data_IF_068171077028
#
_entry.id   IF_068171077028
#
_cell.length_a   1.000
_cell.length_b   1.000
_cell.length_c   1.000
_cell.angle_alpha   90.00
_cell.angle_beta   90.00
_cell.angle_gamma   90.00
#
_symmetry.space_group_name_H-M   'P 1'
#
loop_
_entity.id
_entity.type
_entity.pdbx_description
1 polymer ?
#
# COMPACT_ATOMS: atom_id res chain seq x y z
N UNK A 1 24.46 -13.11 8.51
CA UNK A 1 24.05 -14.07 8.53
C UNK A 1 24.75 -15.60 8.49
N UNK A 2 26.32 -15.22 8.88
CA UNK A 2 26.83 -16.54 9.73
C UNK A 2 25.91 -16.83 10.52
N UNK A 3 25.51 -16.71 11.60
CA UNK A 3 25.32 -16.33 12.73
C UNK A 3 23.63 -16.61 12.41
N UNK A 4 22.81 -16.49 11.65
CA UNK A 4 21.34 -16.97 11.37
C UNK A 4 21.58 -17.97 10.66
N UNK A 5 22.36 -18.29 9.70
CA UNK A 5 21.98 -19.57 8.16
C UNK A 5 23.63 -19.52 8.08
N UNK A 6 24.43 -20.51 8.54
CA UNK A 6 25.99 -20.58 7.79
C UNK A 6 26.05 -21.42 6.68
N UNK A 7 25.12 -21.90 6.68
CA UNK A 7 24.55 -22.53 4.87
C UNK A 7 24.66 -21.55 4.02
N UNK A 8 23.77 -20.35 4.22
CA UNK A 8 23.55 -19.21 3.21
C UNK A 8 24.87 -18.31 3.20
N UNK A 9 25.17 -18.13 4.43
CA UNK A 9 26.52 -17.54 4.66
C UNK A 9 27.55 -18.14 3.42
N UNK A 10 27.92 -19.18 3.38
CA UNK A 10 29.37 -20.07 2.81
C UNK A 10 28.62 -20.01 0.91
N UNK A 11 27.31 -19.69 0.63
CA UNK A 11 27.05 -19.42 -0.96
C UNK A 11 27.70 -18.41 -1.44
N UNK A 12 28.86 -19.39 -2.84
CA UNK A 12 29.39 -18.55 -3.64
C UNK A 12 29.32 -18.81 -4.53
N UNK A 13 29.32 -18.34 -5.58
CA UNK A 13 29.26 -18.23 -6.95
C UNK A 13 28.65 -19.09 -7.56
N UNK A 14 27.29 -19.38 -7.37
CA UNK A 14 26.36 -20.58 -7.53
C UNK A 14 25.80 -20.81 -8.69
N UNK A 15 25.06 -21.99 -9.40
CA UNK A 15 24.71 -22.01 -10.18
C UNK A 15 23.10 -21.98 -10.20
N UNK A 16 22.80 -21.40 -9.38
CA UNK A 16 21.17 -20.83 -9.27
C UNK A 16 21.00 -20.33 -9.28
N UNK A 17 19.64 -19.98 -9.87
CA UNK A 17 19.34 -18.78 -10.31
C UNK A 17 18.37 -17.77 -9.80
N UNK A 18 18.24 -16.44 -9.66
CA UNK A 18 18.00 -15.56 -9.17
C UNK A 18 16.40 -15.48 -9.02
N UNK A 19 15.80 -15.60 -7.40
CA UNK A 19 14.32 -15.83 -7.71
C UNK A 19 13.50 -14.89 -8.21
N UNK A 20 12.81 -15.25 -9.37
CA UNK A 20 11.54 -13.80 -9.62
C UNK A 20 12.58 -12.72 -10.87
N UNK A 21 13.41 -13.22 -11.43
CA UNK A 21 14.30 -12.57 -12.21
C UNK A 21 14.44 -13.07 -13.38
N UNK A 22 12.81 -12.62 -14.56
CA UNK A 22 13.35 -13.00 -15.78
C UNK A 22 14.52 -13.64 -16.83
N UNK A 23 15.82 -12.61 -16.23
CA UNK A 23 16.93 -12.90 -16.85
C UNK A 23 17.82 -13.96 -16.18
N UNK A 24 19.02 -14.69 -17.28
CA UNK A 24 19.36 -15.99 -16.64
C UNK A 24 20.75 -15.16 -15.77
N UNK A 25 20.13 -14.54 -14.47
CA UNK A 25 21.26 -14.10 -13.22
C UNK A 25 21.34 -15.62 -12.41
N UNK A 26 22.71 -15.70 -11.66
CA UNK A 26 22.74 -16.61 -10.79
C UNK A 26 22.76 -15.59 -9.38
N UNK A 27 22.53 -16.36 -8.49
CA UNK A 27 22.96 -15.99 -6.94
C UNK A 27 24.84 -16.10 -6.82
N UNK A 28 25.34 -14.77 -6.41
CA UNK A 28 26.55 -15.13 -6.52
C UNK A 28 26.85 -14.82 -4.99
N UNK A 29 26.04 -14.39 -3.78
CA UNK A 29 26.66 -14.56 -2.81
C UNK A 29 25.32 -13.65 -2.27
N UNK A 30 24.92 -14.28 -0.97
CA UNK A 30 24.55 -13.39 -0.25
C UNK A 30 25.06 -12.70 1.17
N UNK A 31 24.60 -11.16 1.01
CA UNK A 31 25.08 -9.81 1.85
C UNK A 31 24.73 -10.64 3.37
N UNK A 32 25.81 -10.68 4.20
CA UNK A 32 25.93 -11.04 5.59
C UNK A 32 25.23 -10.16 6.16
N UNK A 33 24.43 -9.08 6.14
CA UNK A 33 23.44 -8.17 6.87
C UNK A 33 21.70 -8.24 6.61
N UNK A 34 21.59 -9.33 7.79
CA UNK A 34 19.79 -8.74 7.69
C UNK A 34 19.40 -8.25 9.06
N UNK A 35 18.38 -7.34 8.12
CA UNK A 35 17.10 -6.10 8.65
C UNK A 35 16.16 -6.83 9.27
N UNK A 36 15.83 -6.72 10.54
CA UNK A 36 14.42 -7.74 10.63
C UNK A 36 13.41 -6.05 10.87
N UNK A 37 12.48 -6.14 10.41
CA UNK A 37 11.27 -4.94 10.43
C UNK A 37 10.73 -5.07 11.38
N UNK A 38 10.03 -3.48 12.12
CA UNK A 38 9.12 -3.83 13.31
C UNK A 38 7.43 -4.12 13.02
N UNK A 39 7.01 -5.20 12.67
CA UNK A 39 6.47 -5.39 11.99
C UNK A 39 5.65 -6.51 13.03
N UNK A 40 4.38 -6.93 12.87
CA UNK A 40 3.65 -8.38 13.53
C UNK A 40 4.88 -9.33 13.53
N UNK A 41 5.28 -9.81 12.19
CA UNK A 41 5.62 -11.05 11.74
C UNK A 41 6.93 -10.84 11.97
N UNK A 42 7.46 -10.07 11.92
CA UNK A 42 8.90 -9.56 11.74
C UNK A 42 9.62 -9.93 10.97
N UNK A 43 9.69 -9.70 9.60
CA UNK A 43 10.23 -9.89 8.46
C UNK A 43 10.81 -10.11 8.29
N UNK A 44 12.08 -10.62 7.73
CA UNK A 44 13.65 -10.58 7.16
C UNK A 44 13.82 -9.96 5.38
N UNK A 45 14.58 -8.66 5.89
CA UNK A 45 14.74 -8.02 4.67
C UNK A 45 16.39 -8.37 4.60
N UNK A 46 16.53 -9.49 3.35
CA UNK A 46 17.93 -10.00 2.74
C UNK A 46 18.60 -9.40 0.92
N UNK A 47 19.28 -9.29 1.05
CA UNK A 47 20.37 -9.04 -0.10
C UNK A 47 20.96 -10.00 -0.56
N UNK A 48 20.71 -10.54 -2.30
CA UNK A 48 21.60 -11.21 -2.93
C UNK A 48 22.33 -10.35 -3.75
N UNK A 49 23.29 -10.90 -3.82
CA UNK A 49 24.46 -10.35 -5.03
C UNK A 49 24.35 -11.12 -6.33
N UNK A 50 23.84 -10.39 -7.36
CA UNK A 50 23.99 -11.46 -8.51
C UNK A 50 25.56 -11.59 -9.28
N UNK A 51 25.04 -12.67 -10.41
CA UNK A 51 26.37 -12.15 -11.21
C UNK A 51 26.63 -11.59 -12.64
N UNK A 52 25.94 -10.70 -12.44
CA UNK A 52 25.53 -9.38 -13.23
C UNK A 52 26.19 -8.07 -12.34
N UNK A 53 26.93 -8.81 -10.79
CA UNK A 53 27.26 -7.53 -10.02
C UNK A 53 26.04 -6.67 -9.35
N UNK A 54 24.65 -6.95 -9.44
CA UNK A 54 23.37 -6.12 -9.05
C UNK A 54 23.15 -7.10 -7.42
N UNK A 55 22.64 -6.20 -6.83
CA UNK A 55 21.99 -6.58 -5.57
C UNK A 55 21.01 -6.22 -5.66
N UNK A 56 20.16 -7.69 -5.51
CA UNK A 56 19.07 -8.08 -5.57
C UNK A 56 17.98 -7.99 -4.13
N UNK A 57 16.96 -7.26 -3.49
CA UNK A 57 16.81 -7.29 -2.24
C UNK A 57 15.49 -7.89 -1.91
N UNK A 58 15.14 -8.96 -1.23
CA UNK A 58 13.70 -9.45 -1.27
C UNK A 58 13.36 -9.41 0.28
N UNK A 59 12.09 -9.29 0.54
CA UNK A 59 11.30 -9.99 2.04
C UNK A 59 11.03 -11.25 1.86
N UNK A 60 11.98 -11.81 3.49
CA UNK A 60 11.62 -13.23 3.69
C UNK A 60 10.54 -13.23 4.89
N UNK A 61 9.05 -13.70 4.93
CA UNK A 61 8.13 -14.02 5.35
C UNK A 61 8.10 -15.10 5.42
N UNK A 62 8.41 -15.76 7.01
CA UNK A 62 7.87 -16.94 7.26
C UNK A 62 6.59 -17.25 8.29
N UNK A 63 6.38 -18.32 8.36
CA UNK A 63 5.05 -18.66 8.96
C UNK A 63 3.86 -17.96 7.73
N UNK A 64 3.93 -17.68 6.71
CA UNK A 64 3.04 -16.90 5.51
C UNK A 64 2.85 -17.89 4.48
N UNK A 65 1.77 -18.42 3.90
CA UNK A 65 0.97 -18.59 2.55
C UNK A 65 1.50 -17.43 1.84
N UNK A 66 2.21 -17.61 0.83
CA UNK A 66 2.94 -16.66 -0.54
C UNK A 66 1.55 -16.79 -1.75
N UNK A 67 1.27 -18.22 -1.82
CA UNK A 67 0.41 -18.80 -3.02
C UNK A 67 -0.61 -17.70 -3.67
N UNK A 68 -1.27 -17.20 -2.11
CA UNK A 68 -2.09 -16.48 -2.93
C UNK A 68 -1.82 -14.68 -3.26
N UNK A 69 -0.74 -14.26 -2.88
CA UNK A 69 0.08 -13.00 -3.33
C UNK A 69 0.87 -13.24 -4.77
N UNK A 70 1.50 -14.62 -4.85
CA UNK A 70 1.72 -15.25 -6.25
C UNK A 70 0.89 -14.96 -7.31
N UNK A 71 -0.34 -15.72 -7.34
CA UNK A 71 -1.31 -15.46 -8.19
C UNK A 71 -2.07 -14.14 -8.69
N UNK A 72 -2.03 -13.20 -7.38
CA UNK A 72 -2.52 -11.87 -7.39
C UNK A 72 -0.99 -11.05 -8.66
N UNK A 73 -0.35 -11.61 -8.89
CA UNK A 73 0.74 -11.17 -8.82
C UNK A 73 0.67 -11.40 -10.48
N UNK A 74 0.48 -13.10 -11.09
CA UNK A 74 0.63 -13.41 -12.12
C UNK A 74 -0.76 -12.69 -13.12
N UNK A 75 -1.95 -12.62 -12.29
CA UNK A 75 -3.07 -11.89 -12.72
C UNK A 75 -2.91 -10.24 -13.47
N UNK A 76 -1.93 -9.65 -12.33
CA UNK A 76 -1.67 -8.22 -12.96
C UNK A 76 -0.72 -8.32 -13.48
N UNK A 77 0.10 -9.20 -13.97
CA UNK A 77 0.86 -9.43 -14.96
C UNK A 77 0.14 -9.85 -16.23
N UNK A 78 -1.01 -10.90 -16.37
CA UNK A 78 -1.57 -10.82 -17.33
C UNK A 78 -2.56 -9.38 -17.94
N UNK A 79 -2.79 -8.51 -16.86
CA UNK A 79 -4.11 -7.41 -17.13
C UNK A 79 -2.86 -6.79 -17.83
N UNK A 80 -1.58 -6.18 -17.56
CA UNK A 80 -0.55 -5.50 -18.10
C UNK A 80 -0.77 -5.89 -19.32
N UNK A 81 -0.52 -7.31 -19.87
CA UNK A 81 -0.33 -7.14 -21.38
C UNK A 81 -1.82 -6.69 -22.11
N UNK A 82 -2.96 -6.53 -21.14
CA UNK A 82 -4.08 -6.08 -21.93
C UNK A 82 -4.40 -4.54 -21.53
N UNK A 83 -3.83 -4.06 -20.73
CA UNK A 83 -3.90 -2.60 -20.51
C UNK A 83 -2.95 -1.64 -21.55
N UNK A 84 -1.93 -2.18 -22.41
CA UNK A 84 -1.13 -1.49 -23.19
C UNK A 84 -0.50 -0.52 -22.31
N UNK A 85 0.86 0.17 -22.82
CA UNK A 85 2.32 0.78 -22.58
C UNK A 85 1.96 1.82 -21.48
N UNK A 86 1.06 2.75 -21.81
CA UNK A 86 0.25 3.66 -21.09
C UNK A 86 -0.19 3.37 -19.99
N UNK A 87 -0.64 2.23 -19.20
CA UNK A 87 -1.15 2.32 -18.50
C UNK A 87 -1.18 0.59 -17.68
N UNK A 88 -0.36 0.53 -16.77
CA UNK A 88 0.14 -0.14 -15.74
C UNK A 88 -0.04 -0.24 -14.70
N UNK A 89 -0.61 -1.80 -14.48
CA UNK A 89 -0.57 -1.97 -12.39
C UNK A 89 1.06 -2.23 -12.25
N UNK A 90 1.57 -2.00 -10.79
CA UNK A 90 2.62 -1.96 -10.25
C UNK A 90 2.22 -3.75 -10.16
N UNK A 91 3.44 -4.54 -10.33
CA UNK A 91 3.57 -5.82 -9.70
C UNK A 91 4.84 -6.21 -9.47
N UNK A 92 5.21 -7.01 -8.46
CA UNK A 92 6.88 -7.40 -7.88
C UNK A 92 6.40 -8.93 -7.81
N UNK A 93 7.74 -9.61 -7.58
CA UNK A 93 7.88 -10.86 -7.45
C UNK A 93 7.63 -11.87 -6.55
N UNK A 94 6.55 -12.73 -6.29
CA UNK A 94 6.35 -13.52 -5.01
C UNK A 94 6.93 -15.15 -5.78
N UNK A 95 7.84 -15.35 -4.14
CA UNK A 95 8.21 -16.78 -5.05
C UNK A 95 7.90 -17.20 -3.68
N UNK A 96 6.78 -18.15 -3.39
CA UNK A 96 6.89 -19.23 -2.55
C UNK A 96 7.79 -20.31 -2.11
N UNK A 97 8.65 -20.48 -0.71
CA UNK A 97 9.53 -21.91 -0.88
C UNK A 97 8.71 -22.97 0.03
N UNK A 98 7.82 -22.64 -0.13
CA UNK A 98 6.50 -23.85 0.56
C UNK A 98 5.55 -23.13 1.23
N UNK A 99 4.89 -24.49 1.93
CA UNK A 99 2.97 -23.93 2.26
C UNK A 99 3.10 -22.64 3.44
N UNK A 100 4.37 -22.63 3.99
CA UNK A 100 4.67 -21.22 5.40
C UNK A 100 5.79 -20.38 5.08
N UNK A 101 6.51 -20.39 4.04
CA UNK A 101 7.98 -19.20 3.57
C UNK A 101 7.26 -18.79 1.91
N UNK A 102 8.06 -17.77 1.95
CA UNK A 102 8.32 -17.22 0.89
C UNK A 102 9.26 -15.73 0.84
N UNK A 103 9.57 -15.22 -0.46
CA UNK A 103 10.40 -14.07 -0.66
C UNK A 103 9.48 -13.32 -1.57
N UNK A 104 9.21 -11.82 -1.14
CA UNK A 104 8.92 -10.82 -1.90
C UNK A 104 9.54 -9.93 -2.20
N UNK A 105 9.83 -9.98 -3.24
CA UNK A 105 10.90 -8.51 -4.17
C UNK A 105 10.55 -7.42 -3.23
N UNK A 106 11.69 -6.52 -3.09
CA UNK A 106 11.62 -5.58 -2.51
C UNK A 106 11.78 -4.22 -3.99
N UNK A 107 10.67 -3.69 -3.06
CA UNK A 107 10.42 -2.57 -4.54
C UNK A 107 11.17 -1.00 -3.45
N UNK A 108 11.87 -0.89 -4.41
CA UNK A 108 13.02 0.73 -3.90
C UNK A 108 11.86 1.86 -4.45
N UNK A 109 12.33 3.05 -3.26
CA UNK A 109 11.65 4.35 -3.54
C UNK A 109 10.35 4.86 -3.38
N UNK A 110 9.90 3.54 -2.90
CA UNK A 110 8.23 3.67 -2.32
C UNK A 110 8.06 4.03 -0.51
N UNK A 111 7.20 4.81 -0.65
CA UNK A 111 6.37 5.49 0.84
C UNK A 111 5.34 5.22 0.66
N UNK A 112 5.26 4.64 2.12
CA UNK A 112 3.79 4.21 2.86
C UNK A 112 3.28 5.75 2.61
N UNK A 113 2.55 5.90 2.73
CA UNK A 113 1.10 6.90 2.99
C UNK A 113 0.74 7.49 3.91
N UNK A 114 1.10 6.16 5.27
CA UNK A 114 0.79 6.49 6.27
C UNK A 114 2.06 7.00 6.61
N UNK A 115 2.93 6.88 6.39
CA UNK A 115 4.44 8.00 6.86
C UNK A 115 4.18 9.23 6.67
N UNK A 116 3.70 9.79 5.39
CA UNK A 116 3.32 11.24 5.10
C UNK A 116 2.58 11.72 6.27
N UNK A 117 1.33 11.15 7.17
CA UNK A 117 0.48 11.72 7.68
C UNK A 117 1.32 11.50 9.12
N UNK A 118 2.04 10.81 9.44
CA UNK A 118 3.03 10.47 11.13
C UNK A 118 3.83 11.93 10.85
N UNK A 119 4.80 12.02 9.93
CA UNK A 119 5.92 13.16 9.85
C UNK A 119 5.20 14.27 9.73
N UNK A 120 3.62 14.52 9.51
CA UNK A 120 2.72 15.73 9.89
C UNK A 120 2.50 15.99 10.99
N UNK A 121 2.47 15.09 11.73
CA UNK A 121 1.63 14.78 12.94
C UNK A 121 2.94 15.37 14.02
N UNK A 122 3.86 14.56 13.65
CA UNK A 122 5.58 15.30 14.12
C UNK A 122 5.41 16.93 14.32
N UNK A 123 5.66 16.50 13.07
CA UNK A 123 5.76 18.16 12.92
C UNK A 123 4.93 19.62 13.77
N UNK A 124 3.28 19.21 14.07
CA UNK A 124 2.46 20.12 14.74
C UNK A 124 2.81 19.96 15.92
N UNK A 125 3.14 18.38 16.24
CA UNK A 125 3.63 18.50 17.66
C UNK A 125 4.33 19.20 18.54
N UNK A 126 5.62 19.27 17.35
CA UNK A 126 6.86 19.71 17.58
C UNK A 126 6.38 21.42 17.47
N UNK A 127 5.50 22.48 16.91
CA UNK A 127 5.28 23.70 16.62
C UNK A 127 4.32 23.81 17.34
N UNK A 128 3.32 23.13 18.20
CA UNK A 128 2.44 23.28 19.44
C UNK A 128 3.16 22.93 20.77
N UNK A 129 4.01 23.83 20.76
CA UNK A 129 4.67 23.93 22.13
C UNK A 129 4.98 22.97 23.80
N UNK A 130 4.69 21.76 23.10
CA UNK A 130 4.59 20.22 24.15
C UNK A 130 5.72 19.60 23.67
N UNK A 131 7.40 20.23 24.17
CA UNK A 131 8.46 19.04 23.96
C UNK A 131 7.99 17.66 24.52
N UNK A 132 8.23 16.67 23.49
CA UNK A 132 7.89 15.20 24.10
C UNK A 132 6.45 14.47 24.15
N UNK A 133 5.32 15.55 23.26
CA UNK A 133 3.90 15.10 23.30
C UNK A 133 3.41 13.48 22.87
N UNK A 134 3.26 12.35 23.47
CA UNK A 134 3.27 11.51 22.75
C UNK A 134 2.30 11.62 21.41
N UNK A 135 2.45 11.65 19.90
CA UNK A 135 1.30 10.99 19.11
C UNK A 135 0.85 9.93 19.45
N UNK A 136 -0.64 10.55 19.31
CA UNK A 136 -2.08 10.29 19.36
C UNK A 136 -2.04 9.32 17.99
N UNK A 137 -2.14 7.69 18.99
CA UNK A 137 -2.58 6.67 17.32
C UNK A 137 -3.95 6.98 16.85
N UNK A 138 -4.17 6.60 15.76
CA UNK A 138 -5.38 6.92 14.86
C UNK A 138 -6.99 6.54 15.90
N UNK A 139 -6.89 5.50 16.80
CA UNK A 139 -7.78 4.92 17.34
C UNK A 139 -7.89 5.81 18.47
N UNK A 140 -6.81 6.52 19.04
CA UNK A 140 -7.20 7.17 20.34
C UNK A 140 -7.70 8.38 19.75
N UNK A 141 -7.64 9.08 18.63
CA UNK A 141 -7.86 10.20 18.21
C UNK A 141 -9.37 10.22 17.50
N UNK A 142 -9.72 9.27 17.01
CA UNK A 142 -10.79 8.75 16.95
C UNK A 142 -12.22 8.74 17.98
N UNK A 143 -11.50 8.00 19.36
CA UNK A 143 -12.48 8.12 20.46
C UNK A 143 -12.37 9.25 20.99
N UNK A 144 -11.50 9.92 21.08
CA UNK A 144 -10.82 11.33 21.55
C UNK A 144 -12.07 12.38 21.26
N UNK A 145 -12.63 12.20 19.73
CA UNK A 145 -13.73 13.29 19.09
C UNK A 145 -15.13 12.84 19.35
N UNK A 146 -15.11 10.98 19.71
CA UNK A 146 -16.36 10.19 19.61
C UNK A 146 -17.12 10.40 20.95
N UNK A 147 -16.04 10.51 21.95
CA UNK A 147 -16.69 9.94 23.38
C UNK A 147 -17.69 11.21 24.11
N UNK A 148 -17.04 12.43 23.74
CA UNK A 148 -17.79 13.58 24.09
C UNK A 148 -19.46 13.64 23.46
N UNK A 149 -19.10 13.58 22.05
CA UNK A 149 -20.66 13.34 20.94
C UNK A 149 -21.71 12.57 21.57
N UNK A 150 -21.13 11.34 21.48
CA UNK A 150 -21.76 10.12 22.53
C UNK A 150 -22.32 10.55 23.40
N UNK A 151 -21.47 11.40 24.50
CA UNK A 151 -22.26 11.94 25.72
C UNK A 151 -23.48 12.95 25.79
N UNK A 152 -23.10 13.66 24.59
CA UNK A 152 -24.22 14.90 24.34
C UNK A 152 -25.38 14.00 24.28
N UNK A 153 -25.80 13.18 22.82
CA UNK A 153 -26.87 11.56 22.77
C UNK A 153 -27.17 10.65 23.91
N UNK A 154 -26.83 11.27 25.06
CA UNK A 154 -26.88 10.17 26.56
C UNK A 154 -26.68 9.05 26.31
N UNK A 155 -25.42 8.84 25.74
CA UNK A 155 -24.37 7.32 25.50
C UNK A 155 -23.42 7.56 26.29
N UNK A 156 -23.38 7.27 27.23
CA UNK A 156 -22.50 7.37 28.51
C UNK A 156 -21.10 5.81 28.06
N UNK A 157 -21.70 4.85 27.70
CA UNK A 157 -21.33 3.68 28.02
C UNK A 157 -21.05 3.02 26.72
N UNK A 158 -19.71 3.33 25.87
CA UNK A 158 -18.99 3.01 24.92
C UNK A 158 -18.66 1.71 24.51
N UNK A 159 -19.43 0.76 24.11
CA UNK A 159 -18.71 -0.24 23.85
C UNK A 159 -17.97 -0.14 22.60
N UNK A 160 -16.99 -0.86 22.14
CA UNK A 160 -16.40 -1.05 20.75
C UNK A 160 -16.79 -2.37 20.46
N UNK A 161 -17.34 -3.17 21.10
CA UNK A 161 -17.96 -3.71 20.37
C UNK A 161 -19.84 -3.63 19.91
N UNK A 162 -20.36 -3.15 20.02
CA UNK A 162 -21.73 -2.61 19.73
C UNK A 162 -21.88 -0.76 18.44
N UNK A 163 -20.85 -1.32 17.91
CA UNK A 163 -21.10 0.20 16.88
C UNK A 163 -21.92 -0.25 16.30
N UNK A 164 -22.97 -1.36 15.92
CA UNK A 164 -23.67 -1.15 14.92
C UNK A 164 -25.08 -0.14 15.90
N UNK A 165 -25.11 0.08 17.09
CA UNK A 165 -25.88 0.85 17.54
C UNK A 165 -25.36 2.83 17.92
N UNK A 166 -24.12 2.80 17.36
CA UNK A 166 -23.55 4.64 17.29
C UNK A 166 -24.67 5.10 16.50
N UNK A 167 -25.32 6.63 16.49
CA UNK A 167 -25.71 7.00 16.10
C UNK A 167 -24.98 7.61 14.52
N UNK A 168 -25.62 7.41 13.10
CA UNK A 168 -24.90 7.91 11.84
C UNK A 168 -24.61 9.39 12.25
N UNK A 169 -25.62 9.87 12.51
CA UNK A 169 -25.30 11.25 12.70
C UNK A 169 -24.07 11.94 13.77
N UNK A 170 -23.39 11.36 14.40
CA UNK A 170 -22.27 11.12 15.27
C UNK A 170 -21.15 10.88 14.65
N UNK A 171 -21.30 9.77 14.07
CA UNK A 171 -20.29 9.28 13.28
C UNK A 171 -19.90 10.43 12.36
N UNK A 172 -20.84 10.96 11.32
CA UNK A 172 -20.67 12.02 10.43
C UNK A 172 -20.22 13.10 10.89
N UNK A 173 -20.31 13.65 12.41
CA UNK A 173 -20.20 14.81 12.99
C UNK A 173 -18.27 14.48 13.11
N UNK A 174 -17.89 13.39 13.29
CA UNK A 174 -16.49 12.64 14.26
C UNK A 174 -15.82 13.07 12.88
N UNK A 175 -16.26 12.53 11.63
CA UNK A 175 -15.49 12.42 10.27
C UNK A 175 -15.18 13.83 10.05
N UNK A 176 -16.33 14.88 9.40
CA UNK A 176 -15.69 15.95 9.10
C UNK A 176 -15.04 17.15 10.26
N UNK A 177 -15.62 16.84 11.62
CA UNK A 177 -14.06 17.71 12.54
C UNK A 177 -12.50 16.89 12.03
N UNK A 178 -12.49 15.68 11.58
CA UNK A 178 -11.40 14.98 12.03
C UNK A 178 -11.09 15.23 10.40
N UNK A 179 -11.67 15.33 9.15
CA UNK A 179 -11.09 15.78 8.17
C UNK A 179 -10.68 17.13 7.95
N UNK A 180 -11.81 18.38 9.05
CA UNK A 180 -10.95 19.79 8.99
C UNK A 180 -9.72 19.73 10.15
N UNK A 181 -9.79 18.95 10.52
CA UNK A 181 -8.25 18.65 11.37
C UNK A 181 -6.95 18.66 10.45
N UNK A 182 -7.04 17.79 9.43
CA UNK A 182 -6.29 17.55 8.58
C UNK A 182 -5.87 17.90 7.61
N UNK A 183 -4.83 18.27 7.39
CA UNK A 183 -4.58 19.29 5.76
C UNK A 183 -5.01 18.32 4.52
N UNK A 184 -5.25 18.69 3.81
CA UNK A 184 -6.20 17.57 2.00
C UNK A 184 -4.94 17.46 1.09
N UNK A 185 -3.54 18.71 1.36
CA UNK A 185 -2.54 18.90 0.40
C UNK A 185 -1.16 17.87 1.09
N UNK A 186 -1.01 17.27 1.71
CA UNK A 186 0.03 16.11 2.05
C UNK A 186 0.47 15.65 0.66
N UNK A 187 -0.35 15.16 0.58
CA UNK A 187 0.10 14.14 -0.62
C UNK A 187 1.09 14.53 -1.92
N UNK A 188 -0.02 15.68 -2.32
CA UNK A 188 0.16 16.60 -3.20
C UNK A 188 1.50 17.36 -2.99
N UNK A 189 1.54 18.03 -1.67
CA UNK A 189 3.06 18.47 -1.36
C UNK A 189 3.99 18.01 -1.92
N UNK A 190 4.10 16.50 -1.39
CA UNK A 190 5.21 15.62 -1.42
C UNK A 190 5.79 15.44 -2.58
N UNK A 191 4.53 15.30 -3.37
CA UNK A 191 4.36 15.03 -4.93
C UNK A 191 5.60 16.49 -5.79
N UNK A 192 4.70 17.72 -5.43
CA UNK A 192 5.71 18.86 -5.78
C UNK A 192 7.06 19.14 -5.39
N UNK A 193 7.43 18.96 -3.68
CA UNK A 193 8.57 18.80 -3.34
C UNK A 193 9.79 18.07 -3.60
N UNK A 194 9.42 16.47 -4.18
CA UNK A 194 10.09 15.92 -4.92
C UNK A 194 10.21 16.00 -6.75
N UNK A 195 9.68 16.70 -6.95
CA UNK A 195 9.36 16.94 -8.49
C UNK A 195 10.86 18.13 -8.46
N UNK A 196 11.68 18.42 -9.83
CA UNK A 196 12.70 18.85 -10.00
C UNK A 196 12.26 20.19 -10.51
N UNK A 197 10.66 20.04 -11.39
CA UNK A 197 10.64 21.38 -12.15
C UNK A 197 8.94 20.64 -12.32
N UNK A 198 8.31 21.52 -13.04
CA UNK A 198 6.79 21.91 -13.12
C UNK A 198 6.61 20.91 -14.24
N UNK A 199 7.16 20.39 -15.00
CA UNK A 199 6.91 19.25 -16.10
C UNK A 199 7.03 17.90 -15.64
N UNK A 200 8.39 18.25 -14.66
CA UNK A 200 8.11 16.89 -13.98
C UNK A 200 7.25 16.03 -12.79
N UNK A 201 6.63 17.26 -12.30
CA UNK A 201 5.70 17.75 -11.81
C UNK A 201 4.09 17.31 -12.45
N UNK A 202 4.22 17.98 -13.51
CA UNK A 202 2.87 17.45 -14.20
C UNK A 202 2.79 15.82 -14.68
N UNK A 203 3.92 15.29 -15.10
CA UNK A 203 4.35 13.94 -15.17
C UNK A 203 4.52 13.12 -14.15
N UNK A 204 4.60 13.33 -12.90
CA UNK A 204 4.30 12.60 -11.86
C UNK A 204 2.50 12.61 -11.45
N UNK A 205 1.99 13.59 -11.47
CA UNK A 205 0.41 13.68 -11.00
C UNK A 205 0.17 12.81 -12.34
N UNK A 206 0.29 12.97 -13.41
CA UNK A 206 -0.35 12.07 -14.73
C UNK A 206 0.01 10.64 -14.04
N UNK A 207 0.75 10.20 -13.62
CA UNK A 207 1.32 8.87 -13.36
C UNK A 207 0.35 8.59 -12.16
N UNK A 208 0.53 9.48 -11.33
CA UNK A 208 -0.35 9.23 -9.82
C UNK A 208 -2.10 9.12 -10.40
N UNK A 209 -2.56 9.83 -10.91
CA UNK A 209 -3.87 9.58 -11.06
C UNK A 209 -4.33 8.23 -12.12
N UNK A 210 -3.19 7.98 -12.95
CA UNK A 210 -3.51 6.77 -14.09
C UNK A 210 -3.00 5.47 -13.19
N UNK A 211 -1.84 5.56 -12.78
CA UNK A 211 -1.78 4.59 -11.42
C UNK A 211 -2.61 3.98 -10.25
N UNK A 212 -2.92 5.42 -9.85
CA UNK A 212 -4.65 4.97 -8.77
C UNK A 212 -5.46 4.39 -9.58
N UNK A 213 -6.14 5.11 -10.77
CA UNK A 213 -7.26 4.58 -11.36
C UNK A 213 -6.88 2.84 -11.70
N UNK A 214 -6.17 2.41 -12.35
CA UNK A 214 -5.74 1.40 -12.47
C UNK A 214 -5.73 0.29 -11.54
N UNK A 215 -5.07 0.77 -10.36
CA UNK A 215 -5.32 -0.19 -8.91
C UNK A 215 -6.25 -0.23 -8.31
N UNK A 216 -7.29 0.98 -8.49
CA UNK A 216 -8.59 1.07 -7.67
C UNK A 216 -9.53 0.28 -8.64
N UNK A 217 -9.46 -0.18 -10.41
CA UNK A 217 -10.32 -0.81 -10.77
C UNK A 217 -9.66 -2.30 -10.32
N UNK A 218 -8.29 -3.12 -10.92
CA UNK A 218 -7.68 -4.29 -10.35
C UNK A 218 -8.44 -4.46 -8.82
N UNK A 219 -8.16 -3.43 -7.88
CA UNK A 219 -8.74 -4.00 -6.69
C UNK A 219 -10.02 -4.03 -6.64
N UNK A 220 -11.15 -3.45 -7.43
CA UNK A 220 -12.18 -3.55 -7.02
C UNK A 220 -13.06 -4.72 -7.94
N UNK A 221 -12.37 -5.45 -8.98
CA UNK A 221 -12.51 -6.45 -9.64
C UNK A 221 -11.43 -7.88 -8.98
N UNK A 222 -10.95 -7.95 -8.18
CA UNK A 222 -10.08 -9.06 -7.39
C UNK A 222 -11.05 -8.57 -5.82
N UNK A 223 -11.94 -7.42 -5.50
CA UNK A 223 -12.99 -7.58 -4.42
C UNK A 223 -11.45 -7.11 -2.95
N UNK A 224 -10.94 -6.47 -3.42
CA UNK A 224 -9.69 -6.18 -2.51
C UNK A 224 -9.97 -4.91 -1.17
N UNK A 225 -9.81 -5.90 0.44
CA UNK A 225 -10.14 -4.87 1.11
C UNK A 225 -8.59 -4.38 2.04
N UNK A 226 -8.98 -4.53 2.76
CA UNK A 226 -7.60 -3.82 4.02
C UNK A 226 -6.95 -2.50 3.30
N UNK A 227 -7.56 -1.82 2.62
CA UNK A 227 -6.36 -0.88 1.76
C UNK A 227 -6.22 0.58 3.07
N UNK A 228 -5.69 0.22 4.21
CA UNK A 228 -4.90 1.30 4.84
C UNK A 228 -3.73 1.64 4.39
N UNK A 229 -3.26 2.89 4.58
CA UNK A 229 -2.58 3.99 4.74
C UNK A 229 -0.70 3.16 4.52
N UNK A 230 -0.96 2.25 4.99
CA UNK A 230 0.20 1.10 5.35
C UNK A 230 0.43 0.12 3.50
N UNK A 231 -1.07 0.22 3.28
CA UNK A 231 -1.17 -1.17 2.30
C UNK A 231 -0.82 -0.25 1.05
N UNK A 232 -1.04 0.96 1.03
CA UNK A 232 -1.19 2.00 0.03
C UNK A 232 0.40 2.29 -0.40
N UNK A 233 1.81 2.02 -1.32
CA UNK A 233 2.94 3.09 -1.36
C UNK A 233 2.47 4.25 -2.47
N UNK A 234 3.49 4.86 -2.50
CA UNK A 234 3.47 5.80 -3.54
C UNK A 234 5.00 6.30 -3.72
N UNK A 235 5.70 5.79 -4.76
CA UNK A 235 7.02 6.02 -5.51
C UNK A 235 6.97 8.28 -5.73
N UNK A 236 7.38 9.00 -4.70
CA UNK A 236 7.59 10.34 -4.60
C UNK A 236 8.32 11.01 -6.04
N UNK A 237 8.78 10.31 -6.37
CA UNK A 237 9.71 10.61 -7.14
C UNK A 237 9.08 10.25 -8.77
N UNK A 238 8.33 9.11 -9.06
CA UNK A 238 7.43 9.39 -10.36
C UNK A 238 5.97 9.32 -10.36
N UNK A 239 5.47 9.49 -9.04
CA UNK A 239 4.03 9.19 -8.60
C UNK A 239 3.09 8.02 -8.76
N UNK A 240 4.05 6.70 -9.31
CA UNK A 240 3.48 5.43 -9.22
C UNK A 240 2.68 5.04 -8.10
N UNK A 241 1.46 4.19 -7.89
CA UNK A 241 1.11 3.93 -6.64
C UNK A 241 1.66 2.11 -6.57
N UNK A 242 1.58 1.88 -5.76
CA UNK A 242 2.05 0.52 -5.52
C UNK A 242 1.36 0.08 -4.56
N UNK A 243 0.14 -1.25 -4.61
CA UNK A 243 -0.37 -1.49 -3.45
C UNK A 243 0.26 -3.15 -3.33
N UNK A 244 0.52 -3.22 -1.44
CA UNK A 244 1.02 -4.64 -1.08
C UNK A 244 -0.04 -5.20 -0.18
N UNK A 245 0.00 -6.21 0.58
CA UNK A 245 -0.23 -7.46 1.16
C UNK A 245 -2.10 -7.62 1.00
N UNK A 246 -1.74 -8.70 -0.41
CA UNK A 246 -3.36 -9.20 -0.79
C UNK A 246 -3.98 -10.37 -0.31
N UNK A 247 -3.76 -10.23 1.53
CA UNK A 247 -4.70 -11.25 2.33
C UNK A 247 -5.75 -10.96 1.89
N UNK A 248 -6.10 -9.86 2.18
CA UNK A 248 -7.97 -9.66 2.19
C UNK A 248 -8.37 -9.12 0.94
N UNK A 249 -8.54 -10.53 -0.34
CA UNK A 249 -8.99 -10.13 -1.52
C UNK A 249 -10.28 -11.23 -1.76
N UNK A 250 -10.88 -11.08 -2.58
CA UNK A 250 -12.15 -11.81 -2.86
C UNK A 250 -13.47 -11.56 -1.96
N UNK A 251 -13.38 -10.06 -2.28
CA UNK A 251 -14.59 -9.52 -0.90
C UNK A 251 -14.83 -10.19 0.36
N UNK A 252 -13.42 -10.89 0.68
CA UNK A 252 -13.45 -11.14 2.30
C UNK A 252 -13.21 -9.39 3.50
N UNK A 253 -12.93 -8.38 2.62
CA UNK A 253 -13.33 -7.07 3.38
C UNK A 253 -14.52 -6.75 4.06
N UNK A 254 -15.73 -7.53 3.64
CA UNK A 254 -17.14 -7.76 4.09
C UNK A 254 -17.61 -8.75 5.27
N UNK A 255 -16.67 -9.52 5.07
CA UNK A 255 -17.19 -10.39 6.40
C UNK A 255 -15.98 -10.21 7.69
N UNK A 256 -15.08 -9.02 7.68
CA UNK A 256 -14.95 -8.68 8.53
C UNK A 256 -16.08 -8.00 9.34
N UNK A 257 -15.40 -8.27 10.85
CA UNK A 257 -16.36 -7.45 12.41
C UNK A 257 -16.66 -5.70 12.58
N UNK A 258 -15.95 -5.08 11.48
CA UNK A 258 -16.36 -3.89 10.93
C UNK A 258 -16.33 -4.06 9.00
N UNK A 259 -17.48 -4.37 8.41
CA UNK A 259 -17.55 -4.62 7.10
C UNK A 259 -17.47 -3.27 6.27
N UNK A 260 -15.77 -3.36 5.18
CA UNK A 260 -15.56 -2.84 4.26
C UNK A 260 -17.03 -2.70 3.08
N UNK A 261 -17.23 -1.15 3.59
CA UNK A 261 -18.66 -1.44 1.97
C UNK A 261 -17.99 0.02 1.40
N UNK A 262 -16.47 0.12 1.08
CA UNK A 262 -16.33 1.02 -0.11
C UNK A 262 -15.52 0.55 -0.63
N UNK A 263 -15.57 -0.04 -2.34
CA UNK A 263 -14.57 -0.23 -3.27
C UNK A 263 -13.62 -0.03 -3.34
N UNK A 264 -12.75 0.91 -3.36
CA UNK A 264 -11.57 1.46 -3.46
C UNK A 264 -11.34 2.40 -2.07
N UNK A 265 -10.16 2.92 -2.29
CA UNK A 265 -9.66 4.16 -0.78
C UNK A 265 -9.85 5.53 -1.61
N UNK A 266 -10.95 6.23 -1.78
CA UNK A 266 -10.52 7.53 -2.37
C UNK A 266 -11.34 8.80 -1.08
N UNK A 267 -10.06 9.01 -0.32
CA UNK A 267 -10.16 10.17 0.68
C UNK A 267 -9.41 11.09 0.29
N UNK A 268 -9.84 12.78 1.20
CA UNK A 268 -9.52 13.85 0.82
C UNK A 268 -7.49 14.07 -0.07
N UNK A 269 -6.99 13.27 0.67
CA UNK A 269 -5.71 13.13 0.30
C UNK A 269 -5.33 12.94 -1.11
N UNK A 270 -6.17 11.75 -1.40
CA UNK A 270 -5.87 10.97 -2.91
C UNK A 270 -6.83 11.61 -3.82
N UNK A 271 -7.71 12.62 -3.55
CA UNK A 271 -8.32 13.50 -4.47
C UNK A 271 -7.55 14.88 -4.64
N UNK A 272 -6.74 15.05 -3.93
CA UNK A 272 -6.31 16.48 -3.79
C UNK A 272 -4.60 15.90 -4.84
N UNK A 273 -4.37 15.31 -4.69
CA UNK A 273 -3.27 14.56 -5.82
C UNK A 273 -3.35 14.44 -6.82
N UNK A 274 -4.82 14.24 -7.66
CA UNK A 274 -5.10 14.26 -8.75
C UNK A 274 -4.81 15.75 -9.49
N UNK A 275 -4.67 16.51 -9.01
CA UNK A 275 -4.24 17.75 -9.34
C UNK A 275 -5.45 18.67 -9.74
N UNK A 276 -6.08 19.63 -10.62
CA UNK A 276 -6.71 20.31 -10.90
C UNK A 276 -7.53 20.11 -11.59
N UNK A 277 -7.69 19.35 -12.44
CA UNK A 277 -8.94 18.63 -13.07
C UNK A 277 -9.62 17.22 -12.23
N UNK A 278 -8.96 17.13 -10.87
CA UNK A 278 -9.73 16.29 -9.89
C UNK A 278 -9.74 14.99 -10.75
N UNK A 279 -11.51 14.54 -10.42
CA UNK A 279 -11.81 12.73 -10.47
C UNK A 279 -12.08 12.78 -11.88
N UNK A 280 -12.08 13.53 -12.65
CA UNK A 280 -12.71 13.80 -14.15
C UNK A 280 -12.08 12.67 -15.14
N UNK A 281 -10.52 13.40 -14.85
CA UNK A 281 -9.89 12.57 -15.90
C UNK A 281 -9.37 11.32 -15.16
N UNK A 282 -9.96 10.54 -13.90
CA UNK A 282 -9.55 9.46 -13.56
C UNK A 282 -10.51 8.51 -14.34
N UNK A 283 -12.07 9.23 -13.37
CA UNK A 283 -13.34 8.26 -14.19
C UNK A 283 -13.63 8.48 -15.63
N UNK A 284 -12.77 9.17 -16.61
CA UNK A 284 -12.79 8.97 -17.85
C UNK A 284 -12.07 7.71 -18.38
N UNK A 285 -10.93 7.48 -17.38
CA UNK A 285 -9.69 6.28 -17.59
C UNK A 285 -10.57 5.44 -16.48
N UNK A 286 -11.23 5.30 -15.36
CA UNK A 286 -12.17 4.30 -15.01
C UNK A 286 -12.82 3.93 -15.92
N UNK A 287 -13.62 4.11 -16.62
CA UNK A 287 -15.14 4.29 -17.51
C UNK A 287 -14.18 3.40 -18.76
N UNK A 288 -13.09 3.78 -19.39
CA UNK A 288 -11.90 3.30 -20.66
C UNK A 288 -11.67 1.83 -20.23
N UNK A 289 -11.14 1.89 -19.39
CA UNK A 289 -10.66 0.33 -18.86
C UNK A 289 -11.47 -0.88 -18.44
N UNK A 290 -12.74 -0.59 -17.88
CA UNK A 290 -14.02 -1.59 -17.84
C UNK A 290 -14.75 -1.36 -18.94
N UNK A 291 -14.99 -0.58 -19.56
CA UNK A 291 -15.37 -0.61 -21.39
C UNK A 291 -15.11 -1.68 -22.05
N UNK A 292 -13.23 -1.20 -22.09
CA UNK A 292 -12.77 -2.71 -23.58
C UNK A 292 -12.40 -3.66 -22.59
N UNK A 293 -12.02 -4.02 -21.64
CA UNK A 293 -12.11 -5.34 -21.02
C UNK A 293 -12.87 -5.85 -20.51
N UNK A 294 -14.09 -5.29 -20.29
CA UNK A 294 -15.01 -6.11 -19.72
C UNK A 294 -15.25 -8.05 -19.55
N UNK A 295 -15.18 -8.03 -20.73
CA UNK A 295 -15.31 -10.20 -20.95
C UNK A 295 -14.48 -10.57 -20.59
N UNK A 296 -12.81 -10.01 -20.53
CA UNK A 296 -12.19 -10.85 -20.58
C UNK A 296 -11.04 -10.71 -18.73
N UNK A 297 -11.47 -9.72 -18.00
CA UNK A 297 -10.65 -9.21 -16.98
C UNK A 297 -11.75 -10.19 -15.89
N UNK A 298 -13.05 -10.39 -15.96
CA UNK A 298 -13.89 -11.22 -15.56
C UNK A 298 -13.47 -12.96 -15.94
N UNK A 299 -13.78 -13.29 -16.83
CA UNK A 299 -12.68 -14.46 -17.32
C UNK A 299 -11.45 -15.03 -16.60
N UNK A 300 -10.69 -14.27 -15.99
CA UNK A 300 -9.47 -14.82 -15.32
C UNK A 300 -9.14 -14.43 -14.07
N UNK A 301 -10.14 -13.60 -13.84
CA UNK A 301 -10.13 -13.35 -12.06
C UNK A 301 -11.01 -14.36 -11.24
N UNK A 302 -11.50 -15.65 -11.96
CA UNK A 302 -12.69 -16.29 -11.31
C UNK A 302 -11.79 -17.83 -11.81
#
# INVERSE_FOLDING_TARGET
MENISPSLAKLKDTLIAMPGVKKPVTIKSVVNFVAILPTKTKPKKLVFNGSDGKMYTYLFKGLEDLHLDERIMQFLSIANTMLGDNLRAHHYSVIPLGPRSGLISWVDNVTPIFSLYKKWQQREASNGSIEGAPIMRPSELFYSKLMPLLKEVGITKVDPLQRKKWPLSVLKKVLVELMRSTPTHLLSKELWCHSANAGAWWRSCKLYSTSLAVMSIIGYIIGLGDRHLDNVLVNLNTGEVVHIDYNVCFEKGKTLRVPEKVPFRLTPNFRAALGVTGIEVSLYLFSKLVYKNKVVLIQYAF
#
